data_IF_119449441030
#
_entry.id   IF_119449441030
#
_cell.length_a   1.000
_cell.length_b   1.000
_cell.length_c   1.000
_cell.angle_alpha   90.00
_cell.angle_beta   90.00
_cell.angle_gamma   90.00
#
_symmetry.space_group_name_H-M   'P 1'
#
loop_
_entity.id
_entity.type
_entity.pdbx_description
1 polymer ?
#
# COMPACT_ATOMS: atom_id res chain seq x y z
N UNK A 1 0.41 -1.53 6.56
CA UNK A 1 -1.16 -0.61 6.08
C UNK A 1 -0.48 0.74 6.62
N UNK A 2 -1.11 1.48 5.60
CA UNK A 2 -1.15 3.03 5.83
C UNK A 2 -2.40 3.44 6.13
N UNK A 3 -3.39 4.55 6.90
CA UNK A 3 -4.50 4.94 6.86
C UNK A 3 -5.51 4.08 6.53
N UNK A 4 -5.90 2.49 7.10
CA UNK A 4 -6.60 1.45 6.63
C UNK A 4 -6.67 1.27 5.08
N UNK A 5 -5.67 1.59 4.41
CA UNK A 5 -5.18 0.99 3.26
C UNK A 5 -3.97 0.30 3.23
N UNK A 6 -3.94 -0.79 2.45
CA UNK A 6 -3.26 -2.09 2.16
C UNK A 6 -2.53 -1.71 1.17
N UNK A 7 -0.75 -1.88 1.41
CA UNK A 7 -0.24 -1.74 -0.28
C UNK A 7 0.70 -2.96 -0.46
N UNK A 8 1.01 -3.47 -1.37
CA UNK A 8 1.89 -4.21 -2.05
C UNK A 8 3.23 -3.46 -2.73
N UNK A 9 4.24 -4.53 -2.50
CA UNK A 9 5.25 -3.95 -2.92
C UNK A 9 5.51 -4.44 -4.33
N UNK A 10 5.65 -3.56 -5.27
CA UNK A 10 5.96 -4.19 -6.66
C UNK A 10 6.95 -4.41 -7.27
N UNK A 11 7.84 -3.42 -6.39
CA UNK A 11 9.37 -3.58 -7.07
C UNK A 11 10.58 -2.79 -6.51
N UNK A 12 11.57 -3.49 -6.52
CA UNK A 12 12.54 -1.98 -5.50
C UNK A 12 13.09 -1.16 -7.21
N UNK A 13 12.92 0.10 -7.08
CA UNK A 13 14.09 0.64 -8.08
C UNK A 13 15.25 0.40 -7.74
N UNK A 14 15.87 0.02 -9.06
CA UNK A 14 17.25 -0.02 -8.21
C UNK A 14 18.14 1.20 -8.62
N UNK A 15 17.78 2.25 -8.91
CA UNK A 15 18.56 3.07 -9.12
C UNK A 15 19.17 4.15 -7.96
N UNK A 16 17.43 4.46 -7.52
CA UNK A 16 17.56 5.18 -5.82
C UNK A 16 17.08 3.75 -4.72
N UNK A 17 17.73 2.87 -5.05
CA UNK A 17 17.13 1.95 -3.70
C UNK A 17 15.51 1.70 -3.61
N UNK A 18 14.95 2.97 -3.70
CA UNK A 18 13.54 2.86 -3.18
C UNK A 18 12.20 1.85 -3.64
N UNK A 19 11.25 1.27 -2.34
CA UNK A 19 10.96 0.51 -3.02
C UNK A 19 9.19 1.54 -3.63
N UNK A 20 8.32 0.56 -4.45
CA UNK A 20 7.51 1.58 -4.93
C UNK A 20 5.98 0.48 -4.49
N UNK A 21 5.63 0.85 -3.68
CA UNK A 21 4.28 0.38 -2.98
C UNK A 21 2.98 0.66 -3.76
N UNK A 22 2.18 -0.43 -4.36
CA UNK A 22 0.73 0.12 -4.73
C UNK A 22 -0.23 -0.24 -3.69
N UNK A 23 -1.44 0.88 -4.02
CA UNK A 23 -2.47 -0.25 -3.49
C UNK A 23 -3.08 -1.24 -3.66
N UNK A 24 -3.32 -2.28 -2.45
CA UNK A 24 -3.63 -3.56 -2.98
C UNK A 24 -5.36 -3.51 -4.18
N UNK A 25 -5.94 -2.51 -3.77
CA UNK A 25 -6.85 -2.66 -5.11
C UNK A 25 -6.41 -2.17 -6.14
N UNK A 26 -5.50 -2.07 -6.25
CA UNK A 26 -4.66 -0.79 -7.71
C UNK A 26 -5.39 -1.88 -9.01
N UNK A 27 -5.01 -2.92 -9.33
CA UNK A 27 -5.76 -4.32 -10.15
C UNK A 27 -6.80 -4.62 -10.29
N UNK A 28 -8.02 -4.44 -9.31
CA UNK A 28 -9.03 -5.07 -8.95
C UNK A 28 -10.25 -3.41 -9.35
N UNK A 29 -9.63 -2.68 -8.35
CA UNK A 29 -10.49 -0.94 -8.44
C UNK A 29 -10.03 0.45 -9.37
N UNK A 30 -8.34 -0.27 -10.23
CA UNK A 30 -7.86 1.03 -10.70
C UNK A 30 -7.40 1.81 -9.44
N UNK A 31 -7.24 1.43 -8.48
CA UNK A 31 -6.99 2.59 -7.90
C UNK A 31 -5.27 3.12 -7.88
N UNK A 32 -5.14 4.30 -8.31
CA UNK A 32 -4.07 5.10 -8.43
C UNK A 32 -2.95 5.38 -7.01
N UNK A 33 -3.16 4.76 -5.92
CA UNK A 33 -2.61 5.38 -4.89
C UNK A 33 -1.39 4.67 -4.84
N UNK A 34 -0.33 5.34 -4.36
CA UNK A 34 1.43 5.05 -4.21
C UNK A 34 1.91 5.69 -3.24
N UNK A 35 2.82 4.75 -2.84
CA UNK A 35 3.55 4.91 -1.59
C UNK A 35 5.00 4.62 -1.78
N UNK A 36 6.34 5.42 -1.50
CA UNK A 36 7.47 5.24 -1.95
C UNK A 36 8.14 5.03 -0.26
N UNK A 37 9.04 4.14 -0.40
CA UNK A 37 9.75 3.63 1.02
C UNK A 37 11.19 3.74 0.54
N UNK A 38 12.16 4.29 1.06
CA UNK A 38 13.81 3.48 0.85
C UNK A 38 13.85 2.64 1.69
N UNK A 39 15.24 2.14 1.54
CA UNK A 39 16.16 1.16 2.07
C UNK A 39 16.01 0.59 3.44
N UNK A 40 15.39 1.57 4.80
CA UNK A 40 15.19 1.87 5.39
C UNK A 40 13.78 1.58 6.36
N UNK A 41 12.96 1.55 4.83
CA UNK A 41 11.50 1.44 4.93
C UNK A 41 10.70 2.76 5.75
N UNK A 42 11.69 3.65 5.33
CA UNK A 42 10.97 5.15 5.56
C UNK A 42 10.22 5.62 4.36
N UNK A 43 9.08 6.22 4.87
CA UNK A 43 8.17 6.87 3.70
C UNK A 43 9.11 8.11 3.23
N UNK A 44 9.48 8.20 1.98
CA UNK A 44 9.86 9.11 0.64
C UNK A 44 9.17 9.63 0.11
N UNK A 45 8.18 9.29 -0.55
CA UNK A 45 6.54 9.85 -1.02
C UNK A 45 5.57 9.22 -0.70
N UNK A 46 4.27 9.70 -0.73
CA UNK A 46 3.01 9.33 -0.57
C UNK A 46 1.94 10.22 -1.14
N UNK A 47 1.49 9.53 -2.30
CA UNK A 47 0.30 9.56 -3.40
C UNK A 47 -0.66 8.97 -2.50
N UNK A 48 -1.55 10.04 -1.46
CA UNK A 48 -3.23 9.29 -0.78
C UNK A 48 -4.31 9.14 -1.23
N UNK A 49 -4.55 9.68 -2.51
CA UNK A 49 -5.72 9.49 -3.42
C UNK A 49 -6.10 8.48 -3.43
N UNK A 50 -6.87 8.17 -3.21
CA UNK A 50 -7.92 6.52 -3.13
C UNK A 50 -9.14 7.40 -3.79
N UNK A 51 -9.50 6.14 -5.12
CA UNK A 51 -10.84 6.35 -5.04
C UNK A 51 -12.28 5.50 -4.77
N UNK A 52 -11.60 4.68 -3.56
CA UNK A 52 -12.43 3.48 -3.29
C UNK A 52 -12.26 3.91 -1.83
N UNK A 53 -13.24 3.64 -0.91
CA UNK A 53 -13.23 3.34 0.77
C UNK A 53 -12.24 2.53 0.95
N UNK A 54 -11.90 2.70 2.16
CA UNK A 54 -10.87 1.73 3.09
C UNK A 54 -11.50 0.25 2.86
N UNK A 55 -10.84 -0.48 2.74
CA UNK A 55 -11.14 -2.23 3.05
C UNK A 55 -11.84 -2.37 4.46
N UNK A 56 -12.59 -3.20 4.47
CA UNK A 56 -13.45 -3.42 6.36
C UNK A 56 -11.97 -4.73 6.35
N UNK A 57 -11.80 -4.85 7.70
CA UNK A 57 -11.35 -5.70 8.28
C UNK A 57 -11.46 -6.30 9.29
N UNK A 58 -11.68 -7.45 9.76
CA UNK A 58 -11.99 -8.37 11.00
C UNK A 58 -10.62 -8.60 11.39
N UNK A 59 -10.05 -8.45 12.54
CA UNK A 59 -9.07 -9.00 13.55
C UNK A 59 -9.55 -10.42 14.20
N UNK A 60 -9.33 -11.49 13.64
CA UNK A 60 -9.78 -12.91 14.39
C UNK A 60 -8.33 -13.48 14.51
N UNK A 61 -8.09 -13.92 15.88
CA UNK A 61 -7.16 -14.65 16.04
C UNK A 61 -5.24 -14.01 15.90
N UNK A 62 -5.54 -12.48 15.77
CA UNK A 62 -4.43 -11.71 15.66
C UNK A 62 -4.33 -11.61 14.00
N UNK A 63 -4.98 -11.97 13.22
CA UNK A 63 -5.66 -12.53 11.83
C UNK A 63 -6.32 -11.61 11.19
N UNK A 64 -5.52 -10.41 9.76
CA UNK A 64 -6.61 -9.91 9.80
C UNK A 64 -7.37 -9.97 8.34
N UNK A 65 -8.35 -10.63 8.42
CA UNK A 65 -9.28 -11.23 7.49
C UNK A 65 -10.32 -10.00 6.83
N UNK A 66 -10.06 -10.14 5.52
CA UNK A 66 -10.61 -8.52 4.82
C UNK A 66 -11.88 -9.00 4.55
N UNK A 67 -13.20 -8.61 4.50
CA UNK A 67 -14.38 -8.79 4.72
C UNK A 67 -15.06 -8.48 3.40
#
# INVERSE_FOLDING_TARGET
MLNGYTYYCKKQCKRTRNFHWYCSTHNCRGCNAKLKLNDKFAIVGLENQHTHPPAEYCIHEGQYIKM
#
